data_IF_423650909851
#
_entry.id   IF_423650909851
#
_cell.length_a   1.000
_cell.length_b   1.000
_cell.length_c   1.000
_cell.angle_alpha   90.00
_cell.angle_beta   90.00
_cell.angle_gamma   90.00
#
_symmetry.space_group_name_H-M   'P 1'
#
loop_
_entity.id
_entity.type
_entity.pdbx_description
1 polymer ?
#
# COMPACT_ATOMS: atom_id res chain seq x y z
N UNK A 1 44.74 36.60 -34.96
CA UNK A 1 42.89 36.84 -34.59
C UNK A 1 42.34 35.76 -34.86
N UNK A 2 42.64 34.72 -33.68
CA UNK A 2 41.98 33.96 -33.51
C UNK A 2 41.00 33.46 -32.35
N UNK A 3 39.58 33.49 -32.30
CA UNK A 3 39.25 33.15 -30.79
C UNK A 3 37.95 33.23 -31.10
N UNK A 4 38.01 31.50 -31.31
CA UNK A 4 36.79 30.55 -31.48
C UNK A 4 36.61 30.69 -29.86
N UNK A 5 35.07 31.09 -29.87
CA UNK A 5 34.66 31.09 -28.14
C UNK A 5 33.28 29.78 -28.31
N UNK A 6 34.47 28.95 -26.97
CA UNK A 6 33.40 27.57 -26.97
C UNK A 6 31.91 27.78 -26.87
N UNK A 7 31.08 27.09 -27.63
CA UNK A 7 29.63 27.08 -27.59
C UNK A 7 28.96 26.08 -26.16
N UNK A 8 29.08 26.91 -25.69
CA UNK A 8 28.27 25.96 -23.89
C UNK A 8 26.85 25.41 -24.37
N UNK A 9 26.77 24.30 -25.15
CA UNK A 9 25.41 24.04 -24.98
C UNK A 9 24.81 23.33 -23.94
N UNK A 10 24.37 23.70 -23.16
CA UNK A 10 23.17 23.16 -21.81
C UNK A 10 22.42 22.51 -22.42
N UNK A 11 22.83 21.20 -22.27
CA UNK A 11 22.64 19.95 -22.73
C UNK A 11 21.38 20.02 -21.21
N UNK A 12 20.23 20.18 -21.77
CA UNK A 12 18.48 20.15 -21.23
C UNK A 12 18.33 18.33 -21.29
N UNK A 13 19.17 17.58 -20.43
CA UNK A 13 18.88 16.20 -20.26
C UNK A 13 17.39 16.64 -19.07
N UNK A 14 15.99 16.60 -20.30
CA UNK A 14 15.05 16.08 -19.87
C UNK A 14 15.20 14.85 -19.12
N UNK A 15 15.87 14.36 -17.83
CA UNK A 15 15.34 13.02 -17.13
C UNK A 15 14.11 12.82 -17.15
N UNK A 16 13.54 11.59 -18.28
CA UNK A 16 12.88 10.68 -17.72
C UNK A 16 12.47 10.44 -16.85
N UNK A 17 11.58 11.25 -15.38
CA UNK A 17 11.33 11.04 -14.30
C UNK A 17 10.75 9.50 -15.09
N UNK A 18 10.98 8.39 -14.09
CA UNK A 18 10.80 7.08 -14.43
C UNK A 18 9.74 6.83 -13.04
N UNK A 19 8.34 6.75 -13.43
CA UNK A 19 7.51 6.60 -12.03
C UNK A 19 7.95 5.72 -11.68
N UNK A 20 8.51 5.67 -9.91
CA UNK A 20 9.07 4.65 -9.30
C UNK A 20 8.27 4.06 -8.86
N UNK A 21 6.81 2.80 -9.60
CA UNK A 21 6.26 2.70 -9.22
C UNK A 21 6.01 1.26 -9.79
N UNK A 22 5.86 0.08 -8.05
CA UNK A 22 5.44 -1.51 -8.49
C UNK A 22 4.59 -2.14 -7.87
N UNK A 23 4.07 -2.72 -9.04
CA UNK A 23 2.72 -3.23 -8.88
C UNK A 23 2.87 -4.84 -8.14
N UNK A 24 2.15 -5.29 -7.44
CA UNK A 24 2.31 -6.84 -6.71
C UNK A 24 0.80 -7.79 -6.94
N UNK A 25 0.98 -8.80 -7.82
CA UNK A 25 -0.21 -9.41 -7.13
C UNK A 25 -0.21 -10.64 -5.69
N UNK A 26 -1.01 -9.91 -4.97
CA UNK A 26 -0.83 -10.21 -3.72
C UNK A 26 -2.19 -11.36 -3.58
N UNK A 27 -1.70 -12.65 -2.91
CA UNK A 27 -2.93 -13.68 -2.31
C UNK A 27 -2.71 -14.09 -1.30
N UNK A 28 -4.06 -14.36 -0.31
CA UNK A 28 -3.73 -14.56 1.20
C UNK A 28 -3.20 -15.69 1.72
N UNK A 29 -2.28 -15.87 2.27
CA UNK A 29 -1.34 -17.05 3.28
C UNK A 29 -1.73 -17.48 4.23
N UNK A 30 -2.72 -16.56 5.23
CA UNK A 30 -2.84 -17.26 6.50
C UNK A 30 -4.13 -15.97 6.92
N UNK A 31 -5.46 -16.57 7.47
CA UNK A 31 -6.00 -15.69 8.78
C UNK A 31 -5.93 -15.77 10.15
N UNK A 32 -5.15 -14.99 10.33
CA UNK A 32 -5.53 -15.39 12.40
C UNK A 32 -6.56 -14.01 12.51
N UNK A 33 -7.51 -15.47 13.19
CA UNK A 33 -9.07 -15.17 12.74
C UNK A 33 -9.72 -13.87 13.77
N UNK A 34 -10.31 -12.94 12.72
CA UNK A 34 -10.90 -12.11 12.98
C UNK A 34 -11.80 -13.55 14.26
N UNK A 35 -12.19 -12.71 15.41
CA UNK A 35 -13.36 -13.67 16.47
C UNK A 35 -14.61 -13.61 15.89
N UNK A 36 -15.06 -13.13 14.79
CA UNK A 36 -16.38 -12.48 14.39
C UNK A 36 -16.07 -12.95 12.25
N UNK A 37 -15.16 -13.27 12.21
CA UNK A 37 -14.89 -13.37 10.91
C UNK A 37 -15.43 -11.89 9.83
N UNK A 38 -15.55 -10.78 10.27
CA UNK A 38 -16.17 -10.02 9.91
C UNK A 38 -15.57 -8.62 8.73
N UNK A 39 -13.95 -8.86 9.17
CA UNK A 39 -12.78 -8.16 8.25
C UNK A 39 -12.70 -8.67 6.63
N UNK A 40 -13.62 -8.62 6.24
CA UNK A 40 -13.67 -9.18 4.78
C UNK A 40 -13.18 -7.98 3.69
N UNK A 41 -12.48 -6.72 4.56
CA UNK A 41 -12.07 -5.13 3.60
C UNK A 41 -11.44 -5.72 2.67
N UNK A 42 -10.27 -6.61 2.95
CA UNK A 42 -8.89 -6.09 1.70
C UNK A 42 -8.88 -7.43 0.97
N UNK A 43 -10.24 -8.54 0.92
CA UNK A 43 -10.67 -9.64 -0.47
C UNK A 43 -9.74 -10.67 0.22
N UNK A 44 -9.22 -11.68 -0.79
CA UNK A 44 -9.15 -12.87 -0.70
C UNK A 44 -7.55 -12.86 -1.77
N UNK A 45 -7.31 -12.41 -2.27
CA UNK A 45 -6.50 -11.28 -3.70
C UNK A 45 -6.84 -9.78 -3.89
N UNK A 46 -5.81 -9.54 -4.03
CA UNK A 46 -5.62 -7.97 -4.60
C UNK A 46 -4.33 -7.82 -5.26
N UNK A 47 -4.17 -6.57 -5.70
CA UNK A 47 -2.88 -5.96 -6.54
C UNK A 47 -2.57 -4.62 -5.31
N UNK A 48 -1.22 -4.97 -4.85
CA UNK A 48 -0.59 -3.76 -4.22
C UNK A 48 0.39 -2.55 -4.98
N UNK A 49 0.13 -1.88 -4.96
CA UNK A 49 0.77 -0.37 -6.20
C UNK A 49 1.30 -0.13 -4.94
N UNK A 50 3.22 0.59 -5.26
CA UNK A 50 4.08 1.09 -4.46
C UNK A 50 4.51 2.25 -5.30
N UNK A 51 3.77 3.23 -5.08
CA UNK A 51 5.03 4.46 -5.63
C UNK A 51 5.45 5.38 -4.69
N UNK A 52 6.80 4.98 -4.69
CA UNK A 52 8.03 5.11 -4.30
C UNK A 52 8.20 6.79 -4.53
N UNK A 53 7.60 7.43 -5.67
CA UNK A 53 7.67 8.97 -6.29
C UNK A 53 7.21 9.57 -5.37
N UNK A 54 5.58 9.70 -4.98
CA UNK A 54 4.90 9.97 -3.92
C UNK A 54 4.87 9.51 -2.65
N UNK A 55 5.59 8.90 -2.53
CA UNK A 55 5.54 7.75 -1.09
C UNK A 55 3.96 7.23 -0.96
N UNK A 56 3.39 6.72 -1.38
CA UNK A 56 2.18 6.27 -1.69
C UNK A 56 1.95 4.52 -1.69
N UNK A 57 0.82 3.99 -0.73
CA UNK A 57 0.69 2.63 -1.36
C UNK A 57 -1.06 2.78 -1.47
N UNK A 58 -0.70 1.75 -2.28
CA UNK A 58 -2.23 1.87 -2.96
C UNK A 58 -2.60 -0.16 -2.65
N UNK A 59 -4.00 0.19 -2.66
CA UNK A 59 -4.56 -1.60 -2.94
C UNK A 59 -6.08 -1.53 -3.74
N UNK A 60 -6.19 -2.39 -4.84
CA UNK A 60 -7.20 -2.72 -4.96
C UNK A 60 -7.39 -4.39 -4.96
N UNK A 61 -8.60 -4.72 -4.08
CA UNK A 61 -8.79 -5.60 -3.32
C UNK A 61 -9.67 -6.65 -4.58
N UNK A 62 -10.26 -7.85 -4.63
CA UNK A 62 -10.81 -8.66 -5.51
C UNK A 62 -12.36 -8.42 -4.96
N UNK A 63 -12.71 -7.08 -4.05
CA UNK A 63 -14.62 -7.61 -3.91
C UNK A 63 -14.37 -5.92 -4.41
N UNK A 64 -13.82 -4.85 -4.68
CA UNK A 64 -13.91 -4.02 -5.14
C UNK A 64 -13.08 -3.37 -6.33
N UNK A 65 -13.73 -2.71 -7.76
CA UNK A 65 -13.15 -2.29 -8.57
C UNK A 65 -12.51 -0.85 -8.10
N UNK A 66 -12.90 -0.40 -7.23
CA UNK A 66 -12.12 0.86 -6.95
C UNK A 66 -10.67 0.51 -6.05
N UNK A 67 -9.24 1.13 -6.79
CA UNK A 67 -7.99 1.07 -5.62
C UNK A 67 -7.72 2.26 -4.69
N UNK A 68 -7.85 1.92 -3.54
CA UNK A 68 -8.07 3.45 -2.38
C UNK A 68 -5.62 2.95 -2.18
N UNK A 69 -6.45 4.11 -1.41
CA UNK A 69 -4.79 4.42 -0.76
C UNK A 69 -4.41 4.00 0.59
N UNK A 70 -3.89 2.94 0.80
CA UNK A 70 -3.68 2.24 2.02
C UNK A 70 -3.07 3.49 2.82
N UNK A 71 -2.28 4.07 2.36
CA UNK A 71 -1.22 5.00 3.10
C UNK A 71 -0.80 6.24 1.88
N UNK A 72 -0.53 7.51 2.46
CA UNK A 72 0.08 8.48 1.54
C UNK A 72 1.38 8.90 2.20
N UNK A 73 1.55 7.69 3.31
CA UNK A 73 3.02 8.56 3.20
C UNK A 73 3.46 6.82 3.92
N UNK A 74 5.10 6.71 3.74
CA UNK A 74 5.50 5.46 4.59
C UNK A 74 7.07 5.35 5.36
N UNK A 75 7.60 4.95 6.02
CA UNK A 75 9.14 4.39 6.30
C UNK A 75 9.30 3.10 5.30
N UNK A 76 10.65 3.72 4.81
CA UNK A 76 11.27 2.52 4.07
C UNK A 76 12.40 2.30 5.15
N UNK A 77 12.59 0.83 5.00
CA UNK A 77 14.23 0.22 5.02
C UNK A 77 14.78 -0.20 3.87
N UNK A 78 15.84 -1.13 3.90
CA UNK A 78 16.27 -1.73 2.91
C UNK A 78 15.60 -2.84 2.54
N UNK A 79 15.01 -3.61 3.22
CA UNK A 79 14.12 -4.85 3.27
C UNK A 79 12.89 -4.27 3.29
N UNK A 80 11.96 -3.56 3.69
CA UNK A 80 10.73 -3.47 4.42
C UNK A 80 10.67 -2.25 4.31
N UNK A 81 8.96 -1.99 4.33
CA UNK A 81 7.91 -0.78 4.19
C UNK A 81 6.97 -0.77 5.32
N UNK A 82 7.05 0.20 6.11
CA UNK A 82 6.15 0.19 7.26
C UNK A 82 5.26 1.35 7.10
N UNK A 83 3.87 1.05 7.48
CA UNK A 83 2.87 2.41 7.47
C UNK A 83 2.26 1.90 8.76
N UNK A 84 1.70 3.12 9.90
CA UNK A 84 0.89 2.90 10.69
C UNK A 84 -0.04 4.46 10.14
N UNK A 85 -1.37 3.69 10.05
CA UNK A 85 -2.41 4.79 9.71
C UNK A 85 -3.72 4.34 10.35
N UNK A 86 -4.78 5.34 10.58
CA UNK A 86 -6.14 5.12 10.85
C UNK A 86 -7.43 5.74 9.79
N UNK A 87 -8.04 4.73 9.32
CA UNK A 87 -8.91 4.77 8.96
C UNK A 87 -10.60 5.07 9.29
N UNK A 88 -11.61 5.47 8.73
CA UNK A 88 -12.69 5.39 8.91
C UNK A 88 -13.62 4.26 7.92
N UNK A 89 -14.15 2.80 9.05
CA UNK A 89 -15.30 2.51 8.26
C UNK A 89 -16.73 2.64 8.77
N UNK A 90 -17.32 2.82 7.97
CA UNK A 90 -18.85 2.95 7.83
C UNK A 90 -19.91 1.55 8.01
N UNK A 91 -19.98 1.03 9.28
CA UNK A 91 -20.87 -0.70 8.90
C UNK A 91 -22.29 -0.47 8.37
N UNK A 92 -22.92 -1.06 8.77
CA UNK A 92 -24.49 -1.29 8.24
C UNK A 92 -25.27 -0.99 8.77
N UNK A 93 -24.90 -0.71 9.79
CA UNK A 93 -25.91 0.16 11.08
C UNK A 93 -25.72 1.80 11.26
N UNK A 94 -25.37 2.11 10.32
CA UNK A 94 -24.31 3.40 10.15
C UNK A 94 -23.17 3.60 11.15
N UNK A 95 -23.10 2.98 12.00
CA UNK A 95 -21.50 3.67 12.91
C UNK A 95 -20.63 3.69 11.86
N UNK A 96 -20.16 4.76 12.29
CA UNK A 96 -18.22 4.95 12.17
C UNK A 96 -17.52 4.28 12.75
N UNK A 97 -16.73 3.23 12.75
CA UNK A 97 -15.53 2.89 13.46
C UNK A 97 -14.35 3.31 12.91
N UNK A 98 -13.09 4.43 13.98
CA UNK A 98 -12.15 4.19 13.43
C UNK A 98 -11.37 2.69 13.79
N UNK A 99 -10.36 2.63 12.66
CA UNK A 99 -9.66 1.53 12.43
C UNK A 99 -8.38 1.71 12.63
N UNK A 100 -7.45 1.30 13.37
CA UNK A 100 -5.60 1.70 13.52
C UNK A 100 -5.52 0.32 12.78
N UNK A 101 -4.64 0.68 11.73
CA UNK A 101 -4.15 -0.13 10.80
C UNK A 101 -2.38 -0.01 10.82
N UNK A 102 -1.55 -1.11 10.61
CA UNK A 102 -0.32 -1.69 10.73
C UNK A 102 0.02 -2.64 9.32
N UNK A 103 0.77 -1.36 8.71
CA UNK A 103 1.35 -2.98 7.07
C UNK A 103 2.77 -2.46 6.95
N UNK A 104 3.07 -4.04 7.17
CA UNK A 104 4.57 -3.97 6.88
C UNK A 104 4.94 -4.89 5.46
N UNK A 105 5.44 -4.06 4.26
CA UNK A 105 5.85 -5.42 3.67
C UNK A 105 6.86 -5.10 2.90
N UNK A 106 7.17 -6.71 2.63
CA UNK A 106 9.23 -6.77 2.19
C UNK A 106 9.18 -7.44 1.24
N UNK A 107 8.48 -6.54 -0.21
CA UNK A 107 8.77 -7.63 -1.44
C UNK A 107 7.90 -8.35 -1.66
N UNK A 108 8.08 -9.65 -0.80
CA UNK A 108 7.76 -11.01 -1.23
C UNK A 108 6.23 -11.45 0.28
N UNK A 109 5.79 -10.77 0.94
CA UNK A 109 5.37 -10.30 1.67
C UNK A 109 4.93 -9.21 2.39
N UNK A 110 3.30 -9.18 2.63
CA UNK A 110 2.24 -8.08 2.57
C UNK A 110 1.64 -8.30 4.54
N UNK A 111 1.97 -8.10 5.46
CA UNK A 111 1.24 -8.76 6.61
C UNK A 111 0.47 -7.12 7.07
N UNK A 112 -0.40 -7.35 7.25
CA UNK A 112 -1.95 -5.63 7.84
C UNK A 112 -2.19 -6.67 9.20
N UNK A 113 -1.99 -5.18 9.96
CA UNK A 113 -2.30 -5.99 11.30
C UNK A 113 -3.57 -4.73 11.43
N UNK A 114 -4.61 -5.24 12.30
CA UNK A 114 -5.94 -4.11 12.73
C UNK A 114 -6.18 -4.08 14.45
N UNK A 115 -6.38 -3.18 14.14
CA UNK A 115 -7.16 -2.96 15.44
C UNK A 115 -8.31 -1.72 15.99
N UNK A 116 -9.37 -1.60 16.03
CA UNK A 116 -10.62 -1.31 16.58
C UNK A 116 -11.36 -1.73 17.09
N UNK A 117 -12.11 -0.63 17.55
CA UNK A 117 -13.17 -1.10 19.14
C UNK A 117 -14.61 -1.39 18.70
N UNK A 118 -15.34 -2.28 18.84
CA UNK A 118 -16.82 -2.87 18.54
C UNK A 118 -17.82 -2.61 19.82
N UNK A 119 -18.44 -1.60 19.08
CA UNK A 119 -19.40 -0.96 20.18
C UNK A 119 -18.96 -0.57 21.23
N UNK A 120 -18.34 0.20 21.37
CA UNK A 120 -17.41 0.68 23.10
C UNK A 120 -17.47 -0.67 23.91
N UNK A 121 -17.41 -1.88 23.40
CA UNK A 121 -17.05 -3.43 24.20
C UNK A 121 -15.84 -3.69 24.80
N UNK A 122 -15.00 -3.34 23.63
CA UNK A 122 -13.61 -4.05 23.77
C UNK A 122 -12.63 -3.50 22.70
N UNK A 123 -11.47 -3.40 22.46
CA UNK A 123 -10.07 -3.57 21.51
C UNK A 123 -9.79 -4.61 20.56
N UNK A 124 -10.21 -4.90 19.56
CA UNK A 124 -10.18 -6.06 18.75
C UNK A 124 -8.77 -5.89 18.32
N UNK A 125 -8.12 -7.61 18.17
CA UNK A 125 -7.04 -7.45 16.92
C UNK A 125 -7.16 -8.50 15.64
N UNK A 126 -6.98 -8.18 14.86
CA UNK A 126 -6.93 -9.02 13.82
C UNK A 126 -6.05 -9.14 12.72
N UNK A 127 -4.97 -10.16 12.38
CA UNK A 127 -4.31 -9.72 11.38
C UNK A 127 -4.58 -10.86 9.68
N UNK A 128 -4.01 -10.25 8.63
CA UNK A 128 -3.84 -10.76 7.70
C UNK A 128 -2.12 -11.09 6.79
N UNK A 129 -2.05 -11.67 6.31
CA UNK A 129 -1.14 -12.01 5.73
C UNK A 129 -1.30 -12.30 4.26
N UNK A 130 -0.06 -12.15 3.46
CA UNK A 130 -0.80 -12.10 2.10
C UNK A 130 0.92 -12.63 1.29
N UNK A 131 1.01 -13.10 0.49
CA UNK A 131 2.21 -13.55 -0.33
C UNK A 131 1.72 -12.79 -2.00
N UNK A 132 3.07 -12.22 -1.87
CA UNK A 132 2.70 -11.05 -2.85
C UNK A 132 4.16 -11.60 -3.76
N UNK A 133 3.83 -11.65 -5.28
CA UNK A 133 4.47 -11.59 -6.46
C UNK A 133 4.73 -10.32 -7.60
N UNK A 134 5.96 -10.11 -8.24
CA UNK A 134 6.21 -8.63 -8.68
C UNK A 134 5.07 -9.43 -10.09
N UNK A 135 4.31 -8.49 -10.26
CA UNK A 135 3.78 -8.35 -11.60
C UNK A 135 4.51 -8.04 -13.26
N UNK A 136 5.55 -8.80 -13.16
CA UNK A 136 5.99 -8.98 -14.19
C UNK A 136 5.54 -8.52 -15.47
N UNK A 137 5.17 -7.76 -16.00
CA UNK A 137 4.68 -7.33 -17.48
C UNK A 137 3.38 -5.58 -16.94
N UNK A 138 3.95 -4.50 -16.89
CA UNK A 138 3.03 -3.67 -17.98
C UNK A 138 3.71 -2.44 -18.22
N UNK A 139 3.57 -2.68 -19.70
CA UNK A 139 4.73 -2.17 -20.78
C UNK A 139 3.31 -0.88 -20.91
#
# INVERSE_FOLDING_TARGET
MNKALPFLIPLFLVACSGHNISTFSCSIKSNVKDPNGDLIFEGNTGLLTLDKTNKRIGWKSDLSDDEYYMSENFTESETKIDVFDKLFLEWSDETNQEIQRSISFNKVSLDMDFSYDFLNKSVRNSSRTYSCEILKNQI
#
